data_IF_488062577142
#
_entry.id   IF_488062577142
#
_cell.length_a   1.000
_cell.length_b   1.000
_cell.length_c   1.000
_cell.angle_alpha   90.00
_cell.angle_beta   90.00
_cell.angle_gamma   90.00
#
_symmetry.space_group_name_H-M   'P 1'
#
loop_
_entity.id
_entity.type
_entity.pdbx_description
1 polymer ?
#
# COMPACT_ATOMS: atom_id res chain seq x y z
N UNK A 1 -14.31 -0.20 -45.53
CA UNK A 1 -14.73 0.75 -44.65
C UNK A 1 -14.35 0.39 -43.29
N UNK A 2 -13.05 0.77 -43.15
CA UNK A 2 -12.67 0.35 -41.72
C UNK A 2 -13.30 1.11 -40.73
N UNK A 3 -14.10 0.41 -39.51
CA UNK A 3 -13.97 1.07 -38.18
C UNK A 3 -12.65 1.12 -37.03
N UNK A 4 -12.13 2.31 -37.66
CA UNK A 4 -10.98 2.85 -36.54
C UNK A 4 -12.31 3.23 -35.95
N UNK A 5 -11.85 2.43 -34.62
CA UNK A 5 -13.49 2.41 -33.74
C UNK A 5 -14.03 3.69 -32.81
N UNK A 6 -15.17 4.22 -33.06
CA UNK A 6 -15.25 5.44 -32.57
C UNK A 6 -15.24 5.77 -30.99
N UNK A 7 -14.64 4.56 -30.01
CA UNK A 7 -14.60 4.48 -28.73
C UNK A 7 -12.48 4.61 -28.70
N UNK A 8 -11.94 4.29 -30.04
CA UNK A 8 -10.33 4.48 -29.93
C UNK A 8 -10.16 5.96 -29.84
N UNK A 9 -10.98 6.76 -30.86
CA UNK A 9 -11.01 8.08 -31.39
C UNK A 9 -11.35 9.14 -29.94
N UNK A 10 -12.26 8.56 -29.18
CA UNK A 10 -12.71 9.17 -27.46
C UNK A 10 -12.14 8.57 -26.39
N UNK A 11 -11.35 7.93 -26.17
CA UNK A 11 -10.20 7.45 -25.30
C UNK A 11 -9.04 8.45 -25.41
N UNK A 12 -8.41 8.64 -26.86
CA UNK A 12 -7.36 9.37 -27.07
C UNK A 12 -7.88 10.57 -26.71
N UNK A 13 -8.76 11.19 -27.31
CA UNK A 13 -9.68 12.57 -27.01
C UNK A 13 -9.61 12.99 -25.77
N UNK A 14 -10.08 11.80 -24.55
CA UNK A 14 -9.87 11.85 -23.53
C UNK A 14 -9.15 12.35 -22.37
N UNK A 15 -8.05 11.18 -23.02
CA UNK A 15 -6.49 11.26 -22.56
C UNK A 15 -5.62 12.70 -23.03
N UNK A 16 -6.17 13.09 -24.24
CA UNK A 16 -5.07 15.01 -24.69
C UNK A 16 -6.68 15.74 -23.41
N UNK A 17 -7.77 15.58 -23.47
CA UNK A 17 -8.45 16.50 -22.80
C UNK A 17 -7.87 16.83 -21.56
N UNK A 18 -7.72 15.46 -20.47
CA UNK A 18 -7.44 15.05 -19.52
C UNK A 18 -5.53 15.58 -19.40
N UNK A 19 -4.75 15.76 -19.81
CA UNK A 19 -3.30 16.41 -19.84
C UNK A 19 -3.64 18.21 -19.97
N UNK A 20 -4.65 18.77 -20.80
CA UNK A 20 -4.50 20.13 -20.95
C UNK A 20 -5.37 20.52 -19.84
N UNK A 21 -6.50 19.71 -19.36
CA UNK A 21 -7.10 20.29 -18.55
C UNK A 21 -6.03 20.33 -17.12
N UNK A 22 -5.16 19.19 -16.89
CA UNK A 22 -4.57 19.28 -15.82
C UNK A 22 -3.56 20.62 -15.80
N UNK A 23 -2.96 20.86 -17.18
CA UNK A 23 -2.23 21.74 -17.00
C UNK A 23 -2.72 23.44 -17.29
N UNK A 24 -4.15 23.11 -17.52
CA UNK A 24 -5.02 24.89 -17.31
C UNK A 24 -5.34 24.68 -15.63
N UNK A 25 -4.85 23.89 -14.88
CA UNK A 25 -5.83 23.73 -13.58
C UNK A 25 -6.86 23.55 -13.04
N UNK A 26 -7.85 22.69 -14.14
CA UNK A 26 -8.81 22.59 -14.02
C UNK A 26 -9.47 21.39 -13.44
N UNK A 27 -9.01 21.31 -12.01
CA UNK A 27 -9.72 20.02 -11.27
C UNK A 27 -11.00 19.66 -11.38
N UNK A 28 -11.71 19.80 -11.73
CA UNK A 28 -12.65 19.39 -12.13
C UNK A 28 -12.93 18.68 -13.36
N UNK A 29 -12.54 19.46 -14.79
CA UNK A 29 -12.11 18.96 -15.78
C UNK A 29 -11.09 17.83 -16.19
N UNK A 30 -10.32 17.68 -14.87
CA UNK A 30 -9.02 16.58 -14.90
C UNK A 30 -9.45 15.59 -14.24
N UNK A 31 -10.43 15.19 -13.15
CA UNK A 31 -10.97 14.54 -12.55
C UNK A 31 -12.25 13.71 -13.28
N UNK A 32 -13.43 14.63 -14.09
CA UNK A 32 -13.98 13.70 -14.65
C UNK A 32 -13.44 12.91 -16.36
N UNK A 33 -12.16 13.35 -16.89
CA UNK A 33 -11.29 12.95 -18.08
C UNK A 33 -10.67 11.46 -16.97
N UNK A 34 -10.29 11.34 -15.87
CA UNK A 34 -9.40 10.47 -15.17
C UNK A 34 -10.70 8.50 -15.26
N UNK A 35 -11.75 9.91 -14.02
CA UNK A 35 -13.08 8.93 -14.50
C UNK A 35 -13.49 8.01 -15.97
N UNK A 36 -13.77 8.96 -17.24
CA UNK A 36 -13.84 8.56 -18.19
C UNK A 36 -12.94 7.09 -18.39
N UNK A 37 -11.48 7.16 -18.50
CA UNK A 37 -10.30 6.78 -18.42
C UNK A 37 -10.53 5.63 -17.36
N UNK A 38 -10.77 5.71 -16.34
CA UNK A 38 -11.31 4.57 -15.42
C UNK A 38 -12.51 3.77 -16.38
N UNK A 39 -13.50 4.50 -16.85
CA UNK A 39 -14.64 3.63 -17.21
C UNK A 39 -14.82 2.75 -18.56
N UNK A 40 -13.22 3.20 -19.50
CA UNK A 40 -13.06 2.78 -20.94
C UNK A 40 -12.22 1.65 -20.25
N UNK A 41 -11.18 1.43 -19.11
CA UNK A 41 -10.82 0.60 -18.60
C UNK A 41 -11.20 -0.83 -18.43
N UNK A 42 -12.66 -0.36 -17.40
CA UNK A 42 -13.45 -1.53 -17.11
C UNK A 42 -14.31 -2.21 -18.13
N UNK A 43 -14.49 -1.44 -18.68
CA UNK A 43 -15.14 -2.47 -20.09
C UNK A 43 -14.46 -2.83 -20.86
N UNK A 44 -13.03 -2.43 -21.05
CA UNK A 44 -12.13 -3.31 -21.60
C UNK A 44 -11.66 -4.51 -20.66
N UNK A 45 -11.56 -4.53 -19.38
CA UNK A 45 -11.39 -5.97 -18.45
C UNK A 45 -12.56 -6.88 -18.16
N UNK A 46 -13.45 -6.65 -18.97
CA UNK A 46 -14.81 -7.37 -19.14
C UNK A 46 -14.61 -7.67 -20.85
N UNK A 47 -14.28 -7.32 -21.59
CA UNK A 47 -14.01 -8.29 -22.75
C UNK A 47 -13.31 -9.48 -22.73
N UNK A 48 -13.40 -10.34 -23.85
CA UNK A 48 -12.25 -11.39 -23.98
C UNK A 48 -10.94 -10.77 -23.75
N UNK A 49 -10.24 -11.65 -23.47
CA UNK A 49 -8.51 -11.52 -22.76
C UNK A 49 -8.28 -11.72 -24.89
N UNK A 50 -7.53 -10.85 -25.06
CA UNK A 50 -6.73 -10.68 -26.30
C UNK A 50 -5.45 -9.68 -26.32
N UNK A 51 -4.71 -10.10 -26.95
CA UNK A 51 -3.56 -9.09 -26.60
C UNK A 51 -3.75 -7.42 -26.78
N UNK A 52 -4.76 -7.23 -27.69
CA UNK A 52 -4.82 -6.15 -28.03
C UNK A 52 -5.74 -5.19 -26.87
N UNK A 53 -6.74 -5.67 -25.91
CA UNK A 53 -7.29 -5.16 -25.30
C UNK A 53 -6.11 -5.08 -23.81
N UNK A 54 -5.91 -5.97 -23.68
CA UNK A 54 -4.09 -6.40 -22.75
C UNK A 54 -3.44 -4.71 -22.63
N UNK A 55 -3.13 -4.61 -24.21
CA UNK A 55 -2.38 -3.66 -24.57
C UNK A 55 -3.34 -2.19 -24.16
N UNK A 56 -4.38 -1.94 -24.76
CA UNK A 56 -5.15 -0.88 -24.69
C UNK A 56 -5.40 -0.70 -23.17
N UNK A 57 -5.61 -1.65 -22.10
CA UNK A 57 -6.20 -0.95 -20.28
C UNK A 57 -4.78 -1.01 -19.81
N UNK A 58 -3.30 -1.29 -20.54
CA UNK A 58 -2.29 -0.95 -19.83
C UNK A 58 -2.01 0.49 -20.41
N UNK A 59 -2.48 0.82 -21.63
CA UNK A 59 -1.94 2.29 -22.17
C UNK A 59 -3.37 3.34 -21.08
N UNK A 60 -4.17 2.91 -21.29
CA UNK A 60 -5.04 3.47 -19.97
C UNK A 60 -4.86 3.98 -18.55
N UNK A 61 -3.94 2.64 -18.14
CA UNK A 61 -3.44 2.37 -16.83
C UNK A 61 -2.55 3.55 -16.57
N UNK A 62 -1.57 4.02 -17.53
CA UNK A 62 -0.27 4.34 -17.79
C UNK A 62 -0.40 6.21 -18.15
N UNK A 63 -1.40 6.20 -18.54
CA UNK A 63 -2.54 7.63 -19.23
C UNK A 63 -3.04 8.28 -17.86
N UNK A 64 -4.02 7.18 -16.98
CA UNK A 64 -4.15 8.06 -15.91
C UNK A 64 -3.34 8.48 -15.17
N UNK A 65 -2.11 7.45 -14.62
CA UNK A 65 -0.91 7.58 -13.78
C UNK A 65 -0.26 9.03 -14.49
N UNK A 66 -0.13 9.15 -15.40
CA UNK A 66 0.68 10.49 -16.41
C UNK A 66 -0.22 11.67 -16.21
N UNK A 67 -1.86 11.69 -16.32
CA UNK A 67 -2.54 12.67 -16.12
C UNK A 67 -2.71 12.61 -14.43
N UNK A 68 -1.76 12.09 -13.62
CA UNK A 68 -1.70 11.69 -12.40
C UNK A 68 -0.71 12.71 -11.58
N UNK A 69 0.57 12.98 -12.64
CA UNK A 69 1.47 13.18 -12.14
C UNK A 69 1.78 14.50 -12.61
N UNK A 70 0.87 14.86 -13.93
CA UNK A 70 0.86 16.28 -14.72
C UNK A 70 -0.13 17.53 -13.45
N UNK A 71 -1.11 16.60 -12.81
CA UNK A 71 -1.97 17.17 -11.61
C UNK A 71 -1.14 17.34 -10.76
N UNK A 72 -0.07 16.66 -10.34
CA UNK A 72 0.85 16.68 -8.82
C UNK A 72 1.88 18.09 -9.58
N UNK A 73 2.47 18.20 -10.16
CA UNK A 73 3.19 19.53 -10.76
C UNK A 73 2.40 20.79 -10.62
N UNK A 74 0.67 20.63 -10.86
CA UNK A 74 0.54 21.58 -10.58
C UNK A 74 -0.43 21.60 -9.33
N UNK A 75 -0.40 20.91 -8.17
CA UNK A 75 -0.86 20.48 -6.57
C UNK A 75 -2.08 20.58 -6.73
N UNK A 76 -2.48 20.23 -7.58
CA UNK A 76 -3.78 19.31 -7.70
C UNK A 76 -4.15 18.19 -6.56
N UNK A 77 -4.46 18.65 -5.37
CA UNK A 77 -4.44 17.13 -4.11
C UNK A 77 -5.53 16.34 -4.92
N UNK A 78 -6.94 17.25 -5.28
CA UNK A 78 -7.84 16.38 -5.22
C UNK A 78 -7.92 15.50 -6.86
N UNK A 79 -7.04 16.14 -7.74
CA UNK A 79 -7.25 15.40 -9.16
C UNK A 79 -6.00 13.87 -9.03
N UNK A 80 -4.86 14.16 -8.10
CA UNK A 80 -3.92 13.37 -7.56
C UNK A 80 -4.45 12.16 -6.98
N UNK A 81 -5.56 12.68 -5.88
CA UNK A 81 -6.29 11.50 -5.13
C UNK A 81 -7.32 11.23 -6.28
N UNK A 82 -7.88 11.05 -7.06
CA UNK A 82 -8.98 10.84 -8.16
C UNK A 82 -7.77 9.38 -9.10
N UNK A 83 -6.67 9.99 -9.22
CA UNK A 83 -5.97 8.94 -10.32
C UNK A 83 -5.78 7.54 -9.76
N UNK A 84 -5.11 8.51 -8.26
CA UNK A 84 -4.74 7.05 -7.37
C UNK A 84 -5.68 6.39 -6.84
N UNK A 85 -6.92 6.61 -6.44
CA UNK A 85 -8.22 5.62 -6.38
C UNK A 85 -8.79 5.50 -7.90
N UNK A 86 -8.88 5.83 -9.41
CA UNK A 86 -8.84 5.11 -10.25
C UNK A 86 -8.20 3.95 -10.86
N UNK A 87 -6.70 3.82 -10.29
CA UNK A 87 -6.08 2.88 -10.69
C UNK A 87 -5.81 1.45 -9.43
N UNK A 88 -6.53 2.04 -8.61
CA UNK A 88 -6.85 1.10 -7.19
C UNK A 88 -8.14 0.13 -7.86
N UNK A 89 -8.91 0.91 -8.35
CA UNK A 89 -10.27 0.25 -8.60
C UNK A 89 -9.81 -0.21 -9.60
N UNK A 90 -9.09 0.04 -10.98
CA UNK A 90 -8.82 -0.54 -12.02
C UNK A 90 -7.82 -2.44 -11.13
N UNK A 91 -7.33 -1.88 -10.80
CA UNK A 91 -6.28 -3.28 -10.02
C UNK A 91 -7.16 -3.76 -9.27
N UNK A 92 -8.50 -4.03 -9.17
CA UNK A 92 -9.67 -4.52 -7.46
C UNK A 92 -10.40 -5.33 -9.14
N UNK A 93 -10.62 -4.69 -10.05
CA UNK A 93 -11.20 -5.59 -11.07
C UNK A 93 -11.02 -6.42 -11.83
N UNK A 94 -9.50 -5.88 -12.17
CA UNK A 94 -8.71 -6.76 -13.57
C UNK A 94 -8.47 -8.16 -12.69
N UNK A 95 -8.28 -7.90 -10.63
CA UNK A 95 -7.81 -8.93 -10.00
C UNK A 95 -9.32 -10.03 -9.89
N UNK A 96 -10.23 -9.34 -9.93
CA UNK A 96 -11.49 -10.12 -9.87
C UNK A 96 -11.70 -11.07 -11.29
N UNK A 97 -11.27 -10.27 -12.35
CA UNK A 97 -11.30 -11.09 -13.52
C UNK A 97 -9.91 -11.89 -14.00
N UNK A 98 -9.77 -12.10 -13.07
CA UNK A 98 -8.21 -12.92 -12.82
C UNK A 98 -7.32 -12.54 -14.23
N UNK A 99 -6.96 -11.07 -14.51
CA UNK A 99 -6.31 -10.40 -15.19
C UNK A 99 -5.20 -10.11 -14.63
N UNK A 100 -4.32 -10.98 -13.74
CA UNK A 100 -3.27 -10.72 -12.87
C UNK A 100 -2.03 -9.65 -13.27
N UNK A 101 -2.09 -9.67 -14.86
CA UNK A 101 -0.95 -8.84 -15.06
C UNK A 101 -1.34 -7.68 -15.31
N UNK A 102 -2.95 -7.11 -15.48
CA UNK A 102 -3.10 -5.88 -15.18
C UNK A 102 -3.09 -5.26 -14.11
N UNK A 103 -3.72 -6.31 -13.13
CA UNK A 103 -4.29 -5.60 -11.77
C UNK A 103 -2.43 -5.08 -10.84
N UNK A 104 -1.34 -6.20 -10.97
CA UNK A 104 -0.34 -5.80 -10.99
C UNK A 104 0.41 -4.55 -11.29
N UNK A 105 -0.02 -4.27 -12.81
CA UNK A 105 0.46 -3.09 -13.50
C UNK A 105 -0.20 -1.71 -13.23
N UNK A 106 -1.36 -1.67 -13.05
CA UNK A 106 -1.95 -0.80 -12.06
C UNK A 106 -1.80 -0.44 -10.52
N UNK A 107 -1.85 -1.35 -9.67
CA UNK A 107 -1.47 -1.25 -8.19
C UNK A 107 0.37 -0.98 -8.31
N UNK A 108 1.39 -1.28 -9.26
CA UNK A 108 2.56 -0.45 -9.30
C UNK A 108 2.20 1.14 -9.64
N UNK A 109 1.37 1.29 -10.49
CA UNK A 109 1.38 2.55 -11.20
C UNK A 109 0.63 3.83 -9.89
N UNK A 110 -0.10 3.14 -8.98
CA UNK A 110 -0.41 2.98 -8.10
C UNK A 110 0.42 3.88 -7.06
N UNK A 111 1.68 2.95 -6.88
CA UNK A 111 2.42 2.47 -5.74
C UNK A 111 3.69 4.32 -6.13
N UNK A 112 3.74 4.05 -7.45
CA UNK A 112 4.71 5.11 -7.94
C UNK A 112 4.31 6.39 -7.51
N UNK A 113 3.03 6.60 -7.96
CA UNK A 113 1.93 8.47 -8.04
C UNK A 113 2.01 8.30 -6.28
N UNK A 114 1.88 7.02 -5.30
CA UNK A 114 2.07 7.68 -3.71
C UNK A 114 3.22 8.00 -3.46
N UNK A 115 3.99 7.82 -3.90
CA UNK A 115 5.76 7.56 -3.69
C UNK A 115 6.10 9.01 -4.06
N UNK A 116 5.61 9.55 -5.32
CA UNK A 116 5.58 10.71 -6.15
C UNK A 116 5.20 12.01 -5.24
N UNK A 117 3.55 11.67 -4.97
CA UNK A 117 2.95 12.52 -4.18
C UNK A 117 3.70 12.79 -2.79
N UNK A 118 4.34 12.09 -2.16
CA UNK A 118 4.80 12.05 -0.91
C UNK A 118 6.19 12.88 -1.64
N UNK A 119 7.06 13.10 -2.20
CA UNK A 119 8.31 13.07 -2.80
C UNK A 119 7.58 15.22 -2.71
N UNK A 120 6.86 15.27 -3.61
CA UNK A 120 6.24 16.67 -3.49
C UNK A 120 5.83 17.13 -2.20
N UNK A 121 5.52 16.97 -1.12
CA UNK A 121 4.99 16.89 0.24
C UNK A 121 3.44 17.12 -0.10
N UNK A 122 2.73 16.22 -0.89
CA UNK A 122 1.27 16.75 -1.17
C UNK A 122 0.67 15.64 -0.05
N UNK A 123 0.99 15.85 1.10
CA UNK A 123 0.03 15.02 2.25
C UNK A 123 -1.58 14.56 2.35
N UNK A 124 -1.82 15.16 1.67
CA UNK A 124 -3.66 14.73 1.53
C UNK A 124 -3.42 13.58 -0.08
N UNK A 125 -2.39 13.90 -1.17
CA UNK A 125 -2.53 13.10 -2.27
C UNK A 125 -1.96 11.64 -1.97
N UNK A 126 -0.39 11.15 -1.17
CA UNK A 126 -0.36 10.48 -0.63
C UNK A 126 -0.79 9.53 0.45
N UNK A 127 -1.27 10.38 1.39
CA UNK A 127 -2.34 9.54 2.05
C UNK A 127 -3.06 8.60 1.10
N UNK A 128 -4.46 9.26 0.36
CA UNK A 128 -5.09 9.09 -0.43
C UNK A 128 -4.68 8.09 -1.46
N UNK A 129 -3.51 7.98 -1.85
CA UNK A 129 -3.24 6.75 -2.55
C UNK A 129 -2.37 5.72 -1.67
N UNK A 130 -2.06 5.64 -0.40
CA UNK A 130 -1.46 5.06 0.15
C UNK A 130 -2.90 4.12 0.63
N UNK A 131 -3.69 4.88 0.71
CA UNK A 131 -5.43 4.13 1.11
C UNK A 131 -5.93 3.67 -0.26
N UNK A 132 -5.57 3.38 -1.12
CA UNK A 132 -5.76 2.98 -2.69
C UNK A 132 -4.69 1.48 -2.13
N UNK A 133 -3.69 1.87 -2.29
CA UNK A 133 -2.67 0.18 -1.89
C UNK A 133 -3.51 -0.07 -0.92
N UNK A 134 -3.42 0.00 0.45
CA UNK A 134 -4.51 -0.49 1.37
C UNK A 134 -6.20 -1.49 1.14
N UNK A 135 -6.38 -0.68 0.35
CA UNK A 135 -7.67 -1.46 0.36
C UNK A 135 -7.27 -2.28 -1.28
N UNK A 136 -6.35 -2.12 -2.11
CA UNK A 136 -5.89 -2.89 -3.12
C UNK A 136 -4.91 -4.39 -2.29
N UNK A 137 -4.58 -4.43 -1.65
CA UNK A 137 -4.26 -5.25 -0.22
C UNK A 137 -5.02 -6.13 0.15
N UNK A 138 -5.86 -5.47 1.00
CA UNK A 138 -7.17 -6.43 1.52
C UNK A 138 -7.74 -6.94 0.88
N UNK A 139 -8.37 -6.13 -0.40
CA UNK A 139 -9.07 -6.84 -1.27
C UNK A 139 -8.10 -8.53 -1.92
N UNK A 140 -7.38 -8.46 -2.20
CA UNK A 140 -5.80 -9.41 -2.69
C UNK A 140 -5.87 -10.41 -1.80
N UNK A 141 -5.94 -10.19 -0.76
CA UNK A 141 -5.87 -11.06 0.74
C UNK A 141 -6.94 -11.99 0.81
N UNK A 142 -8.28 -11.30 0.48
CA UNK A 142 -9.40 -11.87 0.42
C UNK A 142 -9.43 -13.03 -0.61
N UNK A 143 -8.99 -12.74 -1.73
CA UNK A 143 -9.35 -13.53 -2.79
C UNK A 143 -7.61 -14.44 -2.67
N UNK A 144 -6.59 -14.88 -2.11
CA UNK A 144 -5.60 -15.14 -2.03
C UNK A 144 -4.80 -14.79 -3.16
N UNK A 145 -4.50 -13.69 -3.32
CA UNK A 145 -3.80 -13.38 -4.28
C UNK A 145 -1.91 -12.42 -3.77
N UNK A 146 -1.50 -13.65 -3.17
CA UNK A 146 0.03 -13.27 -3.13
C UNK A 146 0.60 -11.91 -3.43
N UNK A 147 0.43 -12.55 -4.60
CA UNK A 147 1.82 -11.36 -5.38
C UNK A 147 1.25 -9.28 -4.96
N UNK A 148 -0.18 -9.79 -5.08
CA UNK A 148 -0.32 -8.83 -5.13
C UNK A 148 -0.71 -7.39 -3.83
N UNK A 149 -1.20 -8.54 -2.76
CA UNK A 149 -0.74 -8.78 -1.25
C UNK A 149 0.67 -8.02 -0.69
N UNK A 150 1.78 -8.68 -1.03
CA UNK A 150 3.04 -8.38 -0.63
C UNK A 150 3.71 -7.06 -1.52
N UNK A 151 2.70 -7.06 -2.81
CA UNK A 151 3.09 -5.30 -3.60
C UNK A 151 2.73 -4.51 -2.87
N UNK A 152 1.19 -4.29 -2.56
CA UNK A 152 1.05 -3.31 -1.47
C UNK A 152 1.44 -2.93 -0.40
N UNK A 153 2.03 -4.02 0.51
CA UNK A 153 2.78 -4.29 1.57
C UNK A 153 4.13 -3.13 1.52
N UNK A 154 4.62 -3.74 0.34
CA UNK A 154 5.79 -3.28 0.00
C UNK A 154 5.60 -1.34 -0.48
N UNK A 155 4.81 -1.09 -1.36
CA UNK A 155 4.44 0.16 -1.71
C UNK A 155 4.41 1.19 -0.11
N UNK A 156 3.53 0.58 0.52
CA UNK A 156 2.96 1.45 2.03
C UNK A 156 4.29 1.49 2.66
N UNK A 157 5.01 0.46 2.98
CA UNK A 157 6.29 0.93 3.46
C UNK A 157 7.56 1.88 2.91
N UNK A 158 7.10 1.70 1.87
CA UNK A 158 8.25 2.89 0.62
C UNK A 158 7.59 4.39 0.98
N UNK A 159 6.27 4.69 0.64
CA UNK A 159 5.36 5.99 1.25
C UNK A 159 5.51 6.27 2.61
N UNK A 160 4.83 4.99 3.71
CA UNK A 160 5.58 5.19 4.64
C UNK A 160 7.17 6.30 5.15
N UNK A 161 8.32 5.20 4.80
CA UNK A 161 9.18 5.74 5.10
C UNK A 161 9.17 7.14 4.30
N UNK A 162 9.05 7.17 3.07
CA UNK A 162 9.54 8.75 2.56
C UNK A 162 8.80 9.66 3.25
N UNK A 163 7.50 9.44 3.26
CA UNK A 163 6.56 10.14 4.63
C UNK A 163 7.62 10.57 5.81
N UNK A 164 7.87 9.85 6.92
CA UNK A 164 8.76 10.22 7.70
C UNK A 164 9.77 11.10 7.62
N UNK A 165 10.38 10.85 6.23
CA UNK A 165 11.63 11.75 5.90
C UNK A 165 11.37 13.38 5.52
N UNK A 166 10.27 13.53 5.14
CA UNK A 166 9.48 14.88 5.12
C UNK A 166 8.64 15.59 5.76
N UNK A 167 7.95 14.43 6.62
CA UNK A 167 7.21 14.90 8.18
C UNK A 167 5.39 14.59 7.59
N UNK A 168 4.58 14.09 6.91
CA UNK A 168 3.97 14.27 6.14
C UNK A 168 2.96 12.56 7.05
N UNK A 169 2.80 13.97 8.24
CA UNK A 169 2.35 12.91 9.12
C UNK A 169 0.89 12.00 8.99
N UNK A 170 0.13 12.70 8.26
CA UNK A 170 -1.55 11.74 7.81
C UNK A 170 -0.78 10.55 7.16
N UNK A 171 -0.17 10.15 6.08
CA UNK A 171 0.28 9.43 4.99
C UNK A 171 1.20 8.56 6.40
N UNK A 172 2.05 9.24 6.96
CA UNK A 172 2.63 8.08 7.81
C UNK A 172 1.75 6.96 8.50
N UNK A 173 0.86 7.90 9.33
CA UNK A 173 0.28 6.77 10.01
C UNK A 173 -0.72 6.27 9.28
N UNK A 174 -1.53 6.47 8.32
CA UNK A 174 -2.42 5.83 7.34
C UNK A 174 -1.93 4.79 7.04
N UNK A 175 -0.73 4.77 6.14
CA UNK A 175 -0.04 3.86 5.81
C UNK A 175 0.78 2.80 6.75
N UNK A 176 0.94 2.57 8.13
CA UNK A 176 1.04 2.23 9.09
C UNK A 176 -0.11 1.77 9.43
N UNK A 177 -1.27 2.01 9.38
CA UNK A 177 -2.42 1.60 10.19
C UNK A 177 -3.04 0.70 8.71
N UNK A 178 -3.36 0.77 7.65
CA UNK A 178 -3.63 -0.13 6.48
C UNK A 178 -2.75 -1.30 6.40
N UNK A 179 -1.21 -1.33 6.64
CA UNK A 179 -0.35 -2.49 6.72
C UNK A 179 -0.44 -3.46 7.99
N UNK A 180 -1.18 -2.89 9.23
CA UNK A 180 -1.59 -3.98 10.03
C UNK A 180 -3.07 -4.08 9.82
N UNK A 181 -3.94 -3.53 9.04
CA UNK A 181 -5.37 -3.97 8.34
C UNK A 181 -4.51 -4.92 7.27
N UNK A 182 -4.09 -4.90 6.36
CA UNK A 182 -4.00 -5.99 5.57
C UNK A 182 -3.07 -7.32 5.74
N UNK A 183 -2.52 -7.47 6.69
CA UNK A 183 -1.70 -8.59 7.51
C UNK A 183 -2.92 -9.00 8.50
N UNK A 184 -3.49 -8.44 9.59
CA UNK A 184 -4.97 -9.38 9.75
C UNK A 184 -6.17 -9.68 8.53
N UNK A 185 -6.25 -8.81 8.13
CA UNK A 185 -6.94 -9.85 6.57
C UNK A 185 -6.15 -10.78 6.39
N UNK A 186 -5.14 -11.21 5.83
CA UNK A 186 -4.27 -11.95 5.39
C UNK A 186 -4.25 -12.66 6.64
N UNK A 187 -4.10 -12.96 7.78
CA UNK A 187 -3.88 -13.75 8.99
C UNK A 187 -5.66 -14.25 9.10
N UNK A 188 -6.92 -14.11 8.42
CA UNK A 188 -7.88 -14.69 8.51
C UNK A 188 -8.16 -15.31 7.34
N UNK A 189 -7.44 -15.20 6.68
CA UNK A 189 -7.40 -15.93 5.19
C UNK A 189 -6.13 -17.11 5.16
N UNK A 190 -5.73 -17.39 6.06
CA UNK A 190 -4.27 -17.83 6.92
C UNK A 190 -3.56 -17.81 5.98
N UNK A 191 -3.10 -16.74 4.91
CA UNK A 191 -1.79 -15.76 4.44
C UNK A 191 -0.98 -16.01 5.68
N UNK A 192 -0.18 -16.85 5.65
CA UNK A 192 0.89 -17.00 6.69
C UNK A 192 2.25 -16.28 6.86
N UNK A 193 2.52 -16.52 5.18
CA UNK A 193 3.73 -15.40 4.58
C UNK A 193 3.04 -13.52 4.69
N UNK A 194 2.01 -13.70 4.19
CA UNK A 194 1.80 -12.01 3.88
C UNK A 194 1.42 -11.82 5.46
N UNK A 195 0.88 -12.73 5.97
CA UNK A 195 0.90 -11.71 7.66
C UNK A 195 2.06 -11.36 8.53
N UNK A 196 3.33 -12.67 7.75
CA UNK A 196 4.22 -12.26 8.57
C UNK A 196 5.19 -11.12 7.77
N UNK A 197 5.25 -10.83 6.56
CA UNK A 197 5.42 -9.82 5.77
C UNK A 197 5.00 -8.69 6.47
N UNK A 198 3.81 -8.21 6.83
CA UNK A 198 3.43 -7.28 7.58
C UNK A 198 3.36 -7.11 8.83
N UNK A 199 4.03 -8.13 9.65
CA UNK A 199 4.54 -7.64 10.76
C UNK A 199 5.98 -6.98 11.03
N UNK A 200 6.83 -7.81 9.84
CA UNK A 200 8.43 -7.21 9.86
C UNK A 200 8.12 -6.02 9.62
N UNK A 201 7.33 -5.81 8.36
CA UNK A 201 7.27 -4.05 8.13
C UNK A 201 6.95 -3.22 9.23
N UNK A 202 5.63 -3.57 9.58
CA UNK A 202 5.46 -2.53 10.77
C UNK A 202 6.58 -2.40 11.78
N UNK A 203 7.16 -3.68 12.40
CA UNK A 203 9.12 -3.57 13.09
C UNK A 203 10.13 -2.65 12.33
N UNK A 204 10.33 -2.98 10.99
CA UNK A 204 11.25 -1.60 10.66
C UNK A 204 10.33 0.00 10.49
N UNK A 205 9.30 -0.15 10.00
CA UNK A 205 8.11 1.41 10.40
C UNK A 205 8.85 1.93 11.89
N UNK A 206 8.01 1.15 12.37
CA UNK A 206 8.24 1.19 14.46
C UNK A 206 9.84 1.55 14.78
N UNK A 207 10.85 0.68 13.96
CA UNK A 207 12.28 1.10 14.66
C UNK A 207 12.57 2.53 13.83
N UNK A 208 12.22 2.78 12.33
CA UNK A 208 12.42 4.36 11.80
C UNK A 208 11.68 5.16 12.56
N UNK A 209 10.93 4.88 13.36
CA UNK A 209 9.92 6.33 13.63
C UNK A 209 10.59 6.44 15.20
N UNK A 210 11.41 5.38 15.77
CA UNK A 210 11.67 5.67 16.94
C UNK A 210 13.37 6.52 16.79
N UNK A 211 14.18 6.19 15.68
CA UNK A 211 15.30 6.67 15.41
C UNK A 211 14.95 8.02 15.01
N UNK A 212 13.70 8.39 14.14
CA UNK A 212 13.09 10.05 14.01
C UNK A 212 12.88 10.27 15.25
N UNK A 213 12.82 9.88 16.01
CA UNK A 213 12.21 10.35 17.80
C UNK A 213 10.66 10.81 17.74
N UNK A 214 10.11 10.57 16.85
CA UNK A 214 9.05 10.34 16.64
C UNK A 214 8.00 9.52 17.49
N UNK A 215 7.40 9.65 18.55
CA UNK A 215 6.64 9.12 19.93
C UNK A 215 5.19 8.79 18.88
N UNK A 216 4.77 9.52 18.33
CA UNK A 216 3.30 9.21 17.32
C UNK A 216 3.57 8.22 16.40
N UNK A 217 4.49 8.62 15.50
CA UNK A 217 4.98 7.09 14.83
C UNK A 217 4.87 5.76 15.33
N UNK A 218 5.98 5.84 16.36
CA UNK A 218 6.09 4.70 17.15
C UNK A 218 5.00 4.03 17.78
N UNK A 219 3.92 4.69 18.03
CA UNK A 219 2.74 4.68 18.57
C UNK A 219 1.69 3.86 17.83
N UNK A 220 1.96 4.53 16.08
CA UNK A 220 0.86 3.95 15.66
C UNK A 220 1.39 2.06 15.16
N UNK A 221 2.67 1.99 15.20
CA UNK A 221 3.23 1.03 14.44
C UNK A 221 3.17 -0.01 15.42
N UNK A 222 3.16 -0.13 16.43
CA UNK A 222 3.03 -0.86 18.17
C UNK A 222 1.03 -0.81 18.18
N UNK A 223 0.15 0.25 17.78
CA UNK A 223 -0.92 -0.50 17.85
C UNK A 223 -1.36 -0.97 16.43
N UNK A 224 -0.72 -1.46 15.61
CA UNK A 224 -1.14 -1.70 14.05
C UNK A 224 -0.46 -3.26 14.57
N UNK A 225 0.56 -3.32 14.95
CA UNK A 225 1.38 -4.77 15.44
C UNK A 225 0.53 -5.21 16.25
N UNK A 226 -0.16 -4.55 17.48
CA UNK A 226 -1.21 -5.22 18.75
C UNK A 226 -2.44 -5.74 18.07
N UNK A 227 -3.32 -5.06 17.31
CA UNK A 227 -4.17 -5.83 16.14
C UNK A 227 -4.09 -6.49 15.91
N UNK A 228 -2.87 -6.44 14.84
CA UNK A 228 -2.39 -7.64 14.15
C UNK A 228 -2.07 -9.09 14.71
N UNK A 229 -1.49 -8.85 15.76
CA UNK A 229 -1.30 -9.65 17.13
C UNK A 229 -2.64 -10.48 17.90
N UNK A 230 -4.16 -9.84 17.74
CA UNK A 230 -4.98 -9.86 17.97
C UNK A 230 -5.44 -10.96 17.22
N UNK A 231 -5.55 -10.60 15.92
CA UNK A 231 -5.67 -11.52 14.52
C UNK A 231 -5.42 -12.76 14.49
N UNK A 232 -4.13 -12.31 14.47
CA UNK A 232 -3.06 -13.52 14.44
C UNK A 232 -3.26 -14.82 15.65
N UNK A 233 -3.73 -14.42 16.50
CA UNK A 233 -3.78 -14.94 17.96
C UNK A 233 -5.65 -15.65 17.76
N UNK A 234 -6.31 -15.55 17.23
CA UNK A 234 -7.62 -15.79 17.24
C UNK A 234 -7.64 -16.85 16.02
N UNK A 235 -6.28 -16.84 14.74
CA UNK A 235 -6.48 -17.61 13.74
C UNK A 235 -5.15 -18.67 13.68
N UNK A 236 -4.66 -18.72 15.33
CA UNK A 236 -3.54 -19.93 15.32
C UNK A 236 -2.14 -19.60 14.51
N UNK A 237 -2.16 -18.45 14.13
CA UNK A 237 -0.70 -18.39 13.21
C UNK A 237 0.45 -18.23 14.63
N UNK A 238 0.78 -19.32 15.54
CA UNK A 238 1.74 -19.10 16.25
C UNK A 238 3.20 -18.70 15.91
N UNK A 239 3.52 -18.96 14.88
CA UNK A 239 5.09 -18.61 14.35
C UNK A 239 5.18 -17.21 13.97
N UNK A 240 3.77 -16.56 13.48
CA UNK A 240 3.66 -15.32 13.26
C UNK A 240 3.68 -14.29 14.62
N UNK A 241 2.41 -14.56 15.41
CA UNK A 241 2.15 -14.25 16.98
C UNK A 241 3.69 -14.20 17.87
N UNK A 242 4.70 -14.90 17.66
CA UNK A 242 5.68 -14.66 17.75
C UNK A 242 6.97 -13.84 17.55
N UNK A 243 6.93 -13.60 16.19
CA UNK A 243 7.76 -12.80 15.41
C UNK A 243 6.96 -11.16 15.81
N UNK A 244 5.34 -11.23 15.99
CA UNK A 244 4.79 -9.67 16.62
C UNK A 244 5.45 -9.08 18.02
N UNK A 245 5.17 -10.67 18.87
CA UNK A 245 5.86 -10.30 20.47
C UNK A 245 7.16 -9.71 20.32
N UNK A 246 7.88 -10.29 19.49
CA UNK A 246 9.40 -9.93 18.92
C UNK A 246 9.60 -8.77 19.04
N UNK A 247 8.70 -8.16 17.69
CA UNK A 247 8.57 -6.59 17.43
C UNK A 247 8.55 -5.89 17.72
N UNK A 248 7.41 -6.02 18.56
CA UNK A 248 6.45 -5.49 19.78
C UNK A 248 8.06 -5.09 20.96
N UNK A 249 9.28 -6.04 21.29
CA UNK A 249 9.89 -6.01 22.32
C UNK A 249 11.48 -5.32 21.88
N UNK A 250 11.54 -5.30 20.89
CA UNK A 250 12.31 -4.70 19.69
C UNK A 250 12.41 -3.16 19.70
N UNK A 251 11.21 -2.90 19.69
CA UNK A 251 10.51 -1.29 19.54
C UNK A 251 10.64 -0.89 20.86
N UNK A 252 10.23 -1.62 21.91
CA UNK A 252 9.92 -1.24 23.15
C UNK A 252 11.69 -1.00 23.66
N UNK A 253 12.86 -1.45 23.54
CA UNK A 253 13.94 -1.50 23.57
C UNK A 253 14.52 -0.26 23.08
N UNK A 254 14.20 0.10 21.73
CA UNK A 254 14.57 0.89 21.31
C UNK A 254 13.96 2.17 21.89
N UNK A 255 12.97 2.67 22.32
CA UNK A 255 12.08 3.39 22.54
C UNK A 255 12.27 3.73 23.85
N UNK A 256 12.94 2.71 24.50
CA UNK A 256 13.10 2.90 26.63
C UNK A 256 15.05 3.86 26.17
N UNK A 257 15.46 3.15 25.28
CA UNK A 257 17.07 3.59 25.03
C UNK A 257 16.89 5.32 24.12
N UNK A 258 15.45 5.49 23.82
CA UNK A 258 15.46 6.98 23.43
C UNK A 258 14.86 8.08 24.15
N UNK A 259 14.73 7.23 25.23
CA UNK A 259 13.32 7.76 25.99
C UNK A 259 12.34 8.16 25.37
N UNK A 260 11.50 7.76 24.61
CA UNK A 260 10.44 7.66 24.06
C UNK A 260 9.43 7.09 25.29
N UNK A 261 8.92 7.61 26.35
CA UNK A 261 8.85 6.97 27.84
C UNK A 261 6.88 6.19 27.12
N UNK A 262 6.14 6.88 26.61
CA UNK A 262 4.58 6.60 26.27
C UNK A 262 5.21 5.86 25.47
N UNK A 263 5.61 5.83 24.40
CA UNK A 263 5.76 4.69 23.02
C UNK A 263 6.38 3.30 24.30
N UNK A 264 7.02 3.26 24.86
CA UNK A 264 7.47 2.04 25.94
C UNK A 264 6.63 1.69 25.95
N UNK A 265 5.89 2.44 26.57
CA UNK A 265 4.80 2.19 27.56
C UNK A 265 4.00 1.38 26.94
N UNK A 266 3.11 2.10 25.52
CA UNK A 266 2.29 1.39 24.84
C UNK A 266 2.88 -0.37 24.20
N UNK A 267 4.49 -0.19 24.02
CA UNK A 267 4.32 -1.29 23.22
C UNK A 267 4.67 -2.52 24.28
N UNK A 268 4.88 -2.11 25.75
CA UNK A 268 4.69 -3.20 27.00
C UNK A 268 3.12 -3.59 27.15
N UNK A 269 2.34 -2.31 26.69
CA UNK A 269 0.95 -2.92 27.05
C UNK A 269 0.74 -3.90 26.16
N UNK A 270 0.75 -3.37 24.81
CA UNK A 270 0.59 -4.32 23.98
C UNK A 270 1.22 -5.68 23.53
N UNK A 271 2.61 -6.06 24.02
CA UNK A 271 2.96 -7.20 24.76
C UNK A 271 2.44 -7.91 26.06
N UNK A 272 1.90 -6.89 26.78
CA UNK A 272 0.69 -7.99 27.71
C UNK A 272 -0.95 -8.18 27.62
N UNK A 273 -1.31 -7.54 26.16
CA UNK A 273 -2.33 -8.17 25.82
C UNK A 273 -2.25 -9.06 25.10
N UNK A 274 -1.13 -9.72 24.03
CA UNK A 274 -1.24 -10.97 23.08
C UNK A 274 -0.80 -12.22 24.37
N UNK A 275 -0.89 -12.16 26.10
CA UNK A 275 -0.33 -13.51 26.47
C UNK A 275 0.36 -14.26 25.84
N UNK A 276 1.54 -14.09 25.77
CA UNK A 276 2.71 -14.62 24.62
C UNK A 276 3.39 -15.54 25.60
N UNK A 277 2.98 -16.10 27.22
CA UNK A 277 4.11 -16.61 28.21
C UNK A 277 3.72 -18.34 27.39
N UNK A 278 3.42 -19.07 26.71
CA UNK A 278 3.11 -20.51 26.56
C UNK A 278 4.50 -20.44 25.05
N UNK A 279 4.75 -19.77 24.62
CA UNK A 279 5.03 -19.52 23.20
C UNK A 279 6.07 -19.99 22.50
N UNK A 280 7.31 -20.45 23.59
CA UNK A 280 8.79 -20.48 22.90
C UNK A 280 8.93 -21.79 23.09
N UNK A 281 8.85 -22.81 21.84
CA UNK A 281 9.48 -23.71 21.38
C UNK A 281 9.81 -23.94 19.95
N UNK A 282 10.01 -23.33 18.88
CA UNK A 282 9.90 -23.36 17.60
C UNK A 282 10.85 -22.38 16.66
N UNK A 283 11.77 -23.56 16.54
CA UNK A 283 13.30 -23.03 15.84
C UNK A 283 13.18 -23.10 13.89
N UNK A 284 12.16 -24.00 12.97
CA UNK A 284 11.66 -23.04 11.85
C UNK A 284 11.21 -22.27 11.77
N UNK A 285 11.25 -21.37 12.62
CA UNK A 285 10.47 -19.87 12.55
C UNK A 285 11.11 -18.68 12.35
N UNK A 286 12.81 -19.24 12.52
CA UNK A 286 13.58 -17.82 12.56
C UNK A 286 14.58 -17.67 11.38
N UNK A 287 14.38 -19.20 10.64
CA UNK A 287 14.70 -18.78 8.60
C UNK A 287 14.16 -18.11 8.02
N UNK A 288 12.39 -18.24 8.00
CA UNK A 288 11.48 -18.01 7.42
C UNK A 288 11.75 -16.52 7.86
N UNK A 289 11.58 -15.61 8.94
CA UNK A 289 11.98 -14.36 9.71
C UNK A 289 13.25 -13.35 9.26
N UNK A 290 14.28 -14.89 8.79
CA UNK A 290 15.75 -13.91 8.08
C UNK A 290 15.43 -13.69 6.63
N UNK A 291 14.43 -15.03 5.99
CA UNK A 291 14.50 -14.68 4.43
C UNK A 291 13.55 -13.05 3.87
N UNK A 292 12.80 -13.32 4.95
CA UNK A 292 11.98 -11.91 4.52
C UNK A 292 12.77 -10.74 5.24
N UNK A 293 13.07 -10.42 6.34
CA UNK A 293 14.08 -9.51 6.68
C UNK A 293 15.32 -9.42 5.54
N UNK A 294 16.17 -10.39 4.82
CA UNK A 294 17.18 -10.27 4.03
C UNK A 294 16.34 -9.62 2.69
N UNK A 295 15.13 -9.98 2.38
CA UNK A 295 14.75 -9.14 1.24
C UNK A 295 14.09 -7.86 1.15
N UNK A 296 13.35 -7.51 2.60
CA UNK A 296 13.38 -6.10 2.81
C UNK A 296 14.49 -5.06 2.46
N UNK A 297 15.52 -5.88 3.32
CA UNK A 297 17.10 -5.10 3.60
C UNK A 297 17.55 -4.99 1.82
N UNK A 298 17.17 -5.51 0.71
CA UNK A 298 17.51 -5.10 -0.55
C UNK A 298 16.58 -4.31 -1.04
N UNK A 299 15.75 -3.82 -0.60
CA UNK A 299 14.69 -2.35 -1.11
C UNK A 299 15.07 -1.15 -0.31
N UNK A 300 15.86 -1.42 1.17
CA UNK A 300 16.39 -0.61 2.09
C UNK A 300 17.46 0.33 1.24
N UNK A 301 18.34 -0.59 0.65
CA UNK A 301 19.52 0.02 -0.09
C UNK A 301 19.35 0.73 -1.62
N UNK A 302 18.64 0.56 -1.79
CA UNK A 302 17.77 0.96 -3.43
C UNK A 302 17.29 2.63 -3.16
N UNK A 303 16.77 2.78 -1.63
CA UNK A 303 16.91 4.25 -1.85
C UNK A 303 17.38 4.99 -1.62
#
# INVERSE_FOLDING_TARGET
>A
MSYVNENELDEVRTIEEGFKKAYDQDTKGTVEAIDKLRNFAFQLIHLNVSAENELDIKALVISIGDIGRAAAEMRMEIACVTSSRALGDIAIEAAGQKREPIAIKALSVVGNLAMEFAAKGMDTAAKGAAESLGNCGKVSSKIKMETMTSLSEIYLMQVALKAMEINLSETVIASISLLGEIGAYSAEQTMEISTLEAAVILEDLGNAAVKKKSESYAKAAIQALENLGTAVSQYGLKSVLVQIAWSLETIRVFTLEQNLKDACRAAKDALESLNTAEMLDEEQNLEKIQEIKKFHSLFLKKS
#
